data_IF_807643977932
#
_entry.id   IF_807643977932
#
_cell.length_a   1.000
_cell.length_b   1.000
_cell.length_c   1.000
_cell.angle_alpha   90.00
_cell.angle_beta   90.00
_cell.angle_gamma   90.00
#
_symmetry.space_group_name_H-M   'P 1'
#
loop_
_entity.id
_entity.type
_entity.pdbx_description
1 polymer ?
#
# COMPACT_ATOMS: atom_id res chain seq x y z
N UNK A 1 24.93 4.76 9.04
CA UNK A 1 24.26 3.39 8.77
C UNK A 1 25.66 2.52 8.87
N UNK A 2 25.69 1.34 9.26
CA UNK A 2 26.48 0.17 9.22
C UNK A 2 26.90 -0.50 7.75
N UNK A 3 27.80 -0.67 7.47
CA UNK A 3 28.07 -1.37 6.16
C UNK A 3 27.70 -2.54 5.89
N UNK A 4 26.88 -2.86 6.86
CA UNK A 4 26.90 -4.64 7.22
C UNK A 4 25.24 -4.47 6.47
N UNK A 5 24.60 -3.24 7.10
CA UNK A 5 23.38 -3.15 6.35
C UNK A 5 23.37 -2.21 5.09
N UNK A 6 24.45 -1.46 4.35
CA UNK A 6 24.25 -1.60 3.56
C UNK A 6 24.79 -2.65 1.92
N UNK A 7 25.82 -3.86 2.63
CA UNK A 7 25.30 -5.26 2.13
C UNK A 7 24.37 -6.22 2.05
N UNK A 8 23.84 -5.75 3.08
CA UNK A 8 22.59 -6.57 3.27
C UNK A 8 21.61 -6.16 2.00
N UNK A 9 21.14 -4.81 2.03
CA UNK A 9 20.24 -3.97 1.07
C UNK A 9 20.61 -4.06 0.10
N UNK A 10 21.94 -4.79 -0.85
CA UNK A 10 22.25 -5.05 -2.29
C UNK A 10 21.55 -6.48 -2.64
N UNK A 11 21.52 -6.72 -1.93
CA UNK A 11 20.55 -8.36 -1.61
C UNK A 11 18.85 -8.43 -2.00
N UNK A 12 18.78 -6.85 -1.40
CA UNK A 12 16.83 -6.71 -2.06
C UNK A 12 16.76 -6.51 -3.46
N UNK A 13 16.18 -6.98 -4.14
CA UNK A 13 16.01 -6.99 -5.36
C UNK A 13 15.29 -5.90 -5.92
N UNK A 14 16.02 -4.95 -6.73
CA UNK A 14 15.06 -3.62 -6.98
C UNK A 14 13.64 -3.84 -7.65
N UNK A 15 12.49 -4.06 -6.78
CA UNK A 15 11.45 -4.04 -7.06
C UNK A 15 11.09 -2.87 -8.57
N UNK A 16 10.06 -3.19 -9.47
CA UNK A 16 10.24 -1.80 -9.54
C UNK A 16 9.16 -0.83 -9.77
N UNK A 17 8.81 0.31 -9.37
CA UNK A 17 8.17 1.30 -8.50
C UNK A 17 6.69 0.43 -9.19
N UNK A 18 5.53 0.57 -8.41
CA UNK A 18 4.13 0.20 -8.98
C UNK A 18 3.72 1.45 -9.56
N UNK A 19 3.54 1.60 -10.86
CA UNK A 19 2.89 2.72 -11.60
C UNK A 19 1.03 2.51 -11.63
N UNK A 20 0.71 2.04 -9.76
CA UNK A 20 -0.67 2.08 -9.91
C UNK A 20 -1.00 3.69 -9.75
N UNK A 21 -2.35 3.92 -10.52
CA UNK A 21 -3.22 5.06 -10.24
C UNK A 21 -4.18 4.71 -8.87
N UNK A 22 -4.08 6.13 -8.39
CA UNK A 22 -4.87 5.84 -7.07
C UNK A 22 -5.69 5.42 -6.36
N UNK A 23 -6.63 5.03 -7.96
CA UNK A 23 -7.86 4.52 -7.65
C UNK A 23 -7.59 3.05 -7.35
N UNK A 24 -6.71 1.96 -7.72
CA UNK A 24 -6.03 0.83 -7.97
C UNK A 24 -5.59 0.90 -6.53
N UNK A 25 -4.69 2.07 -5.81
CA UNK A 25 -4.46 2.17 -4.26
C UNK A 25 -5.17 2.25 -3.34
N UNK A 26 -6.04 2.53 -3.77
CA UNK A 26 -7.76 3.04 -2.90
C UNK A 26 -8.36 1.45 -2.94
N UNK A 27 -8.41 1.00 -3.79
CA UNK A 27 -9.01 -0.34 -4.17
C UNK A 27 -7.97 -1.65 -2.98
N UNK A 28 -6.80 -1.16 -2.76
CA UNK A 28 -5.62 -2.10 -2.64
C UNK A 28 -6.35 -1.73 -0.66
N UNK A 29 -6.09 -0.40 -0.63
CA UNK A 29 -6.14 0.21 0.97
C UNK A 29 -7.63 -0.66 1.46
N UNK A 30 -9.01 -0.67 0.68
CA UNK A 30 -10.15 -1.45 0.82
C UNK A 30 -10.31 -2.47 1.24
N UNK A 31 -9.32 -3.14 0.06
CA UNK A 31 -9.19 -4.75 1.12
C UNK A 31 -8.73 -5.25 2.04
N UNK A 32 -7.56 -4.59 2.29
CA UNK A 32 -6.52 -4.49 3.61
C UNK A 32 -7.53 -3.67 4.92
N UNK A 33 -8.08 -3.02 4.61
CA UNK A 33 -8.94 -2.19 5.78
C UNK A 33 -10.29 -3.69 6.25
N UNK A 34 -10.93 -4.09 5.32
CA UNK A 34 -11.55 -5.12 5.42
C UNK A 34 -11.17 -6.37 6.03
N UNK A 35 -10.01 -6.87 5.93
CA UNK A 35 -9.24 -8.36 6.15
C UNK A 35 -8.67 -7.91 7.31
N UNK A 36 -8.30 -6.71 7.84
CA UNK A 36 -8.32 -6.47 9.03
C UNK A 36 -9.48 -6.69 10.08
N UNK A 37 -10.43 -6.07 9.47
CA UNK A 37 -12.16 -5.82 10.47
C UNK A 37 -11.90 -4.31 10.44
N UNK A 38 -11.32 -3.55 10.30
CA UNK A 38 -11.03 -1.92 10.12
C UNK A 38 -12.49 -1.55 9.27
N UNK A 39 -14.10 -2.16 9.83
CA UNK A 39 -15.13 -1.64 8.65
C UNK A 39 -15.17 -0.10 8.63
N UNK A 40 -15.29 0.92 9.62
CA UNK A 40 -15.29 2.20 9.99
C UNK A 40 -14.07 2.84 8.79
N UNK A 41 -12.94 2.21 8.98
CA UNK A 41 -12.08 2.72 7.74
C UNK A 41 -12.35 2.45 6.23
N UNK A 42 -13.03 1.24 6.10
CA UNK A 42 -13.24 0.82 4.72
C UNK A 42 -14.61 1.35 4.48
N UNK A 43 -15.14 2.19 5.10
CA UNK A 43 -16.95 2.70 4.47
C UNK A 43 -16.50 4.41 4.24
N UNK A 44 -15.15 5.02 5.16
CA UNK A 44 -14.70 6.22 4.84
C UNK A 44 -13.89 6.11 3.53
N UNK A 45 -13.26 4.88 3.15
CA UNK A 45 -12.40 4.73 2.03
C UNK A 45 -13.53 4.24 0.77
N UNK A 46 -14.69 4.09 1.13
CA UNK A 46 -15.44 3.65 -0.08
C UNK A 46 -16.05 5.15 -0.71
N UNK A 47 -16.28 6.19 0.38
CA UNK A 47 -16.87 7.13 0.38
C UNK A 47 -15.89 8.38 -0.75
N UNK A 48 -14.47 7.94 -0.22
CA UNK A 48 -13.65 8.56 -0.73
C UNK A 48 -13.47 8.20 -2.44
N UNK A 49 -13.77 6.66 -2.02
CA UNK A 49 -13.46 5.95 -3.89
C UNK A 49 -14.48 6.99 -4.81
N UNK A 50 -15.65 7.28 -3.92
CA UNK A 50 -17.08 7.49 -4.84
C UNK A 50 -17.06 9.00 -5.48
N UNK A 51 -16.11 9.96 -4.85
CA UNK A 51 -16.34 11.22 -4.67
C UNK A 51 -15.04 11.63 -5.61
N UNK A 52 -14.34 10.82 -6.56
CA UNK A 52 -13.34 11.05 -7.40
C UNK A 52 -13.70 10.98 -8.87
#
# INVERSE_FOLDING_TARGET
MTEKVQELLKLIPAQCQRQDSTNDQIRDLYAVAVHFGLYDAADLIKVIAEKR
#
